data_IF_599067757802
#
_entry.id   IF_599067757802
#
_cell.length_a   1.000
_cell.length_b   1.000
_cell.length_c   1.000
_cell.angle_alpha   90.00
_cell.angle_beta   90.00
_cell.angle_gamma   90.00
#
_symmetry.space_group_name_H-M   'P 1'
#
loop_
_entity.id
_entity.type
_entity.pdbx_description
1 polymer ?
#
# COMPACT_ATOMS: atom_id res chain seq x y z
N UNK A 1 -49.81 -19.28 -6.04
CA UNK A 1 -48.02 -19.38 -6.81
C UNK A 1 -47.28 -18.51 -6.94
N UNK A 2 -48.20 -17.29 -8.08
CA UNK A 2 -47.21 -15.80 -8.16
C UNK A 2 -45.93 -15.65 -7.35
N UNK A 3 -46.54 -15.15 -6.27
CA UNK A 3 -46.12 -14.61 -5.13
C UNK A 3 -45.14 -15.22 -4.09
N UNK A 4 -44.88 -16.93 -4.28
CA UNK A 4 -43.73 -18.02 -3.54
C UNK A 4 -42.72 -17.04 -4.59
N UNK A 5 -43.03 -17.05 -6.19
CA UNK A 5 -41.91 -17.03 -7.06
C UNK A 5 -40.81 -15.36 -6.74
N UNK A 6 -42.17 -14.43 -6.70
CA UNK A 6 -41.16 -13.26 -6.00
C UNK A 6 -41.00 -13.34 -5.06
N UNK A 7 -40.95 -13.96 -3.55
CA UNK A 7 -40.20 -13.92 -2.77
C UNK A 7 -39.01 -14.30 -3.00
N UNK A 8 -38.92 -15.25 -3.56
CA UNK A 8 -37.79 -16.47 -3.72
C UNK A 8 -36.46 -15.53 -4.56
N UNK A 9 -36.94 -14.74 -5.47
CA UNK A 9 -36.30 -14.12 -6.66
C UNK A 9 -36.04 -12.49 -5.76
N UNK A 10 -36.25 -12.37 -4.65
CA UNK A 10 -36.07 -11.55 -3.88
C UNK A 10 -35.01 -11.68 -2.89
N UNK A 11 -34.86 -12.67 -2.62
CA UNK A 11 -33.91 -13.34 -1.59
C UNK A 11 -32.68 -13.97 -2.18
N UNK A 12 -32.70 -14.25 -3.51
CA UNK A 12 -31.71 -14.74 -4.22
C UNK A 12 -30.73 -13.45 -4.62
N UNK A 13 -31.52 -12.11 -5.35
CA UNK A 13 -30.63 -11.18 -5.27
C UNK A 13 -30.25 -10.39 -4.24
N UNK A 14 -31.09 -10.47 -3.02
CA UNK A 14 -30.33 -10.25 -1.84
C UNK A 14 -28.86 -11.04 -1.77
N UNK A 15 -28.86 -12.64 -1.77
CA UNK A 15 -27.93 -13.04 -1.63
C UNK A 15 -26.76 -12.80 -2.49
N UNK A 16 -27.30 -12.56 -3.73
CA UNK A 16 -25.71 -12.21 -4.84
C UNK A 16 -25.13 -10.89 -4.93
N UNK A 17 -26.21 -9.43 -4.39
CA UNK A 17 -25.94 -8.91 -4.24
C UNK A 17 -24.53 -8.70 -3.09
N UNK A 18 -25.12 -9.62 -1.81
CA UNK A 18 -24.22 -9.44 -0.61
C UNK A 18 -22.82 -10.51 -1.40
N UNK A 19 -22.94 -11.38 -1.54
CA UNK A 19 -21.67 -11.82 -2.32
C UNK A 19 -20.92 -11.20 -3.10
N UNK A 20 -21.49 -10.56 -4.16
CA UNK A 20 -20.80 -9.57 -4.85
C UNK A 20 -20.10 -8.60 -4.23
N UNK A 21 -20.79 -8.11 -3.29
CA UNK A 21 -19.89 -7.05 -1.89
C UNK A 21 -18.70 -8.01 -1.60
N UNK A 22 -18.91 -8.92 -1.28
CA UNK A 22 -17.79 -9.47 -0.45
C UNK A 22 -16.37 -9.86 -1.17
N UNK A 23 -16.92 -10.53 -2.44
CA UNK A 23 -16.23 -10.67 -3.30
C UNK A 23 -14.80 -9.44 -3.83
N UNK A 24 -16.02 -8.70 -4.22
CA UNK A 24 -15.48 -6.92 -4.17
C UNK A 24 -14.32 -6.19 -3.15
N UNK A 25 -14.81 -6.66 -2.22
CA UNK A 25 -14.15 -6.33 -0.81
C UNK A 25 -12.67 -7.77 -0.81
N UNK A 26 -12.52 -8.66 -1.33
CA UNK A 26 -11.61 -9.47 -1.32
C UNK A 26 -10.76 -8.94 -2.99
N UNK A 27 -11.13 -8.69 -3.36
CA UNK A 27 -10.83 -8.44 -4.72
C UNK A 27 -9.59 -7.17 -4.29
N UNK A 28 -10.57 -6.17 -3.85
CA UNK A 28 -9.88 -4.49 -3.90
C UNK A 28 -8.61 -4.82 -2.55
N UNK A 29 -8.63 -5.76 -1.27
CA UNK A 29 -7.52 -6.41 -0.56
C UNK A 29 -6.27 -6.70 -1.60
N UNK A 30 -6.48 -7.81 -2.51
CA UNK A 30 -5.86 -8.29 -3.11
C UNK A 30 -5.29 -7.47 -4.13
N UNK A 31 -5.54 -6.24 -4.44
CA UNK A 31 -5.04 -5.69 -5.46
C UNK A 31 -4.70 -4.57 -4.70
N UNK A 32 -4.85 -4.06 -3.64
CA UNK A 32 -4.16 -3.11 -2.91
C UNK A 32 -3.02 -3.96 -1.92
N UNK A 33 -2.83 -5.78 -2.09
CA UNK A 33 -1.59 -6.13 -1.53
C UNK A 33 -0.59 -6.74 -2.85
N UNK A 34 -1.08 -6.84 -3.86
CA UNK A 34 -0.55 -6.68 -5.58
C UNK A 34 0.41 -5.58 -5.36
N UNK A 35 1.65 -5.45 -4.77
CA UNK A 35 3.03 -5.32 -5.11
C UNK A 35 3.07 -3.67 -5.26
N UNK A 36 2.54 -2.32 -5.19
CA UNK A 36 3.30 -1.38 -4.92
C UNK A 36 4.65 -1.69 -4.35
N UNK A 37 5.84 -2.02 -4.65
CA UNK A 37 7.13 -1.79 -4.78
C UNK A 37 7.75 -0.45 -4.42
N UNK A 38 7.92 0.60 -3.71
CA UNK A 38 8.41 1.50 -3.30
C UNK A 38 10.87 1.10 -3.09
N UNK A 39 10.25 2.52 -4.19
CA UNK A 39 11.92 2.24 -4.16
C UNK A 39 12.50 3.22 -3.19
N UNK A 40 13.80 2.54 -2.50
CA UNK A 40 14.44 3.53 -1.42
C UNK A 40 15.96 4.11 -2.11
N UNK A 41 16.33 4.81 -1.77
CA UNK A 41 17.70 5.53 -1.90
C UNK A 41 18.57 5.43 -0.56
N UNK A 42 19.38 4.30 -0.07
CA UNK A 42 20.34 5.25 1.11
C UNK A 42 21.33 6.46 0.94
N UNK A 43 21.02 7.21 1.70
CA UNK A 43 22.31 8.25 1.76
C UNK A 43 23.54 7.98 2.09
N UNK A 44 23.80 6.78 2.59
CA UNK A 44 25.01 6.73 3.06
C UNK A 44 25.99 5.64 2.55
N UNK A 45 25.13 4.85 1.61
CA UNK A 45 26.13 3.69 1.28
C UNK A 45 25.56 3.64 -0.54
N UNK A 46 24.82 5.05 -0.80
CA UNK A 46 24.22 4.78 -2.42
C UNK A 46 23.37 4.18 -2.81
N UNK A 47 23.15 2.73 -2.84
CA UNK A 47 22.66 1.73 -2.97
C UNK A 47 20.92 1.88 -3.02
N UNK A 48 20.46 1.53 -3.82
CA UNK A 48 19.22 1.40 -3.77
C UNK A 48 18.58 -0.24 -3.48
N UNK A 49 17.05 -0.60 -2.98
CA UNK A 49 16.74 -1.15 -2.83
C UNK A 49 15.15 -1.10 -2.47
N UNK A 50 14.04 -2.34 -2.74
CA UNK A 50 12.84 -1.80 -2.89
C UNK A 50 12.15 -2.83 -1.67
N UNK A 51 11.21 -1.88 -0.81
CA UNK A 51 9.95 -2.14 -0.11
C UNK A 51 8.79 -2.92 -0.55
N UNK A 52 8.33 -3.72 0.30
CA UNK A 52 7.07 -4.03 -0.35
C UNK A 52 6.04 -2.82 0.16
N UNK A 53 4.77 -2.67 -0.14
CA UNK A 53 4.13 -1.67 0.51
C UNK A 53 3.67 -1.95 1.88
N UNK A 54 3.61 -2.92 2.55
CA UNK A 54 3.25 -3.38 3.88
C UNK A 54 4.42 -3.11 5.00
N UNK A 55 5.89 -3.43 4.36
CA UNK A 55 7.30 -3.24 4.83
C UNK A 55 7.34 -1.85 5.05
N UNK A 56 7.25 -0.89 4.09
CA UNK A 56 7.36 0.49 3.91
C UNK A 56 6.31 1.10 4.67
N UNK A 57 4.97 0.54 5.14
CA UNK A 57 4.18 1.25 5.83
C UNK A 57 4.35 1.03 7.02
N UNK A 58 5.08 -0.42 7.49
CA UNK A 58 5.98 -0.77 9.20
C UNK A 58 6.48 0.28 9.02
N UNK A 59 7.42 0.54 8.40
CA UNK A 59 9.04 0.92 8.52
C UNK A 59 8.70 2.33 8.90
N UNK A 60 7.91 2.82 7.74
CA UNK A 60 7.50 4.24 7.92
C UNK A 60 6.76 4.82 9.41
N UNK A 61 5.73 3.69 9.64
CA UNK A 61 5.16 4.72 10.82
C UNK A 61 5.25 4.88 11.86
N UNK A 62 6.77 4.14 12.47
CA UNK A 62 7.54 4.55 13.40
C UNK A 62 8.94 5.46 12.84
N UNK A 63 9.46 5.76 11.70
CA UNK A 63 10.12 6.66 11.34
C UNK A 63 10.31 8.04 11.28
N UNK A 64 11.41 8.85 11.46
CA UNK A 64 10.85 10.29 11.74
C UNK A 64 10.87 10.84 10.22
N UNK A 65 10.02 11.58 9.90
CA UNK A 65 9.63 11.92 9.08
C UNK A 65 10.10 13.56 8.66
N UNK A 66 10.99 13.73 7.67
CA UNK A 66 11.42 14.91 7.33
C UNK A 66 10.96 15.12 5.95
N UNK A 67 10.18 16.42 5.78
CA UNK A 67 9.99 16.98 4.56
C UNK A 67 10.80 17.98 3.89
N UNK A 68 11.54 17.72 3.00
CA UNK A 68 12.34 18.76 2.41
C UNK A 68 11.39 19.30 1.30
N UNK A 69 11.04 20.33 1.60
CA UNK A 69 11.17 21.35 0.58
C UNK A 69 11.86 21.90 -0.49
N UNK A 70 12.07 21.68 -1.42
CA UNK A 70 13.47 22.83 -2.70
C UNK A 70 12.25 23.13 -3.80
N UNK A 71 12.79 24.40 -3.94
CA UNK A 71 12.02 24.97 -5.05
C UNK A 71 11.36 24.83 -6.08
N UNK A 72 12.15 23.28 -6.90
CA UNK A 72 11.16 22.68 -8.04
C UNK A 72 10.75 21.37 -7.23
N UNK A 73 11.08 21.06 -6.42
CA UNK A 73 10.72 19.28 -5.93
C UNK A 73 10.25 19.29 -4.35
N UNK A 74 9.03 18.79 -4.22
CA UNK A 74 8.98 18.38 -2.24
C UNK A 74 9.53 16.75 -2.59
N UNK A 75 10.43 16.46 -1.53
CA UNK A 75 11.03 15.42 -1.64
C UNK A 75 10.88 15.12 0.18
N UNK A 76 10.22 14.24 0.42
CA UNK A 76 10.33 13.04 2.18
C UNK A 76 11.22 12.40 1.98
N UNK A 77 11.71 12.91 3.18
CA UNK A 77 13.08 11.80 3.80
C UNK A 77 12.40 10.82 4.93
N UNK A 78 12.64 9.48 5.07
CA UNK A 78 12.34 8.99 5.90
C UNK A 78 13.86 8.12 6.40
N UNK A 79 13.77 8.62 8.33
CA UNK A 79 15.07 7.68 8.45
C UNK A 79 14.65 6.51 9.32
N UNK A 80 15.32 5.49 8.26
CA UNK A 80 15.38 4.01 9.12
C UNK A 80 16.75 3.29 8.66
N UNK A 81 16.46 2.21 9.23
CA UNK A 81 17.91 1.30 9.40
C UNK A 81 17.90 0.79 7.67
N UNK A 82 18.94 0.30 6.97
CA UNK A 82 19.56 -0.14 5.86
C UNK A 82 19.00 -1.78 5.78
N UNK A 83 18.94 -2.24 4.76
CA UNK A 83 18.81 -3.46 4.54
C UNK A 83 20.25 -4.01 4.24
N UNK A 84 20.81 -3.52 3.27
CA UNK A 84 22.04 -3.52 2.99
C UNK A 84 23.05 -3.43 3.90
N UNK A 85 23.66 -1.84 4.03
CA UNK A 85 24.12 -1.78 4.47
C UNK A 85 24.15 -1.39 6.43
N UNK A 86 23.24 -1.46 6.86
CA UNK A 86 22.65 -1.70 8.41
C UNK A 86 22.55 -0.19 9.67
N UNK A 87 23.44 0.83 8.15
CA UNK A 87 22.91 2.22 8.81
C UNK A 87 21.87 2.74 8.49
N UNK A 88 21.26 3.90 9.91
CA UNK A 88 20.24 4.33 10.25
C UNK A 88 20.30 5.83 9.63
N UNK A 89 19.86 5.65 8.13
CA UNK A 89 20.35 7.22 7.44
C UNK A 89 18.95 7.25 6.73
N UNK A 90 18.82 9.02 6.66
CA UNK A 90 17.43 9.08 5.42
C UNK A 90 17.38 8.53 4.51
N UNK A 91 16.44 8.48 3.77
CA UNK A 91 16.41 7.68 3.09
C UNK A 91 14.78 8.54 1.88
N UNK A 92 15.19 8.71 0.51
CA UNK A 92 14.51 9.07 -0.54
C UNK A 92 14.09 8.13 -1.31
N UNK A 93 12.37 8.24 -1.53
CA UNK A 93 12.27 8.10 -2.80
C UNK A 93 13.06 8.51 -4.15
N UNK A 94 13.69 6.92 -4.58
CA UNK A 94 14.45 7.19 -5.69
C UNK A 94 13.24 7.43 -6.81
N UNK A 95 13.17 9.12 -7.24
CA UNK A 95 12.64 9.67 -8.31
C UNK A 95 13.81 9.13 -9.40
N UNK A 96 13.11 8.68 -10.51
CA UNK A 96 14.06 8.52 -11.85
C UNK A 96 14.01 9.44 -12.31
#
# INVERSE_FOLDING_TARGET
MKSVGILLFIVGIGNFVYQGILTLRKLRKEANEVRTTHRFCCTACGEKYELSTVETKEKIKWSIHIRKETLNTQKSLYKFICPICGEKNFRNDCMI
#
